data_IF_660350968871
#
_entry.id   IF_660350968871
#
_cell.length_a   1.000
_cell.length_b   1.000
_cell.length_c   1.000
_cell.angle_alpha   90.00
_cell.angle_beta   90.00
_cell.angle_gamma   90.00
#
_symmetry.space_group_name_H-M   'P 1'
#
loop_
_entity.id
_entity.type
_entity.pdbx_description
1 polymer ?
#
# COMPACT_ATOMS: atom_id res chain seq x y z
N UNK A 1 -10.00 31.31 8.25
CA UNK A 1 -10.75 31.63 7.08
C UNK A 1 -9.70 31.02 5.70
N UNK A 2 -10.23 30.04 5.99
CA UNK A 2 -9.72 28.46 4.89
C UNK A 2 -10.88 28.99 3.46
N UNK A 3 -9.96 29.55 2.50
CA UNK A 3 -10.56 29.89 0.82
C UNK A 3 -11.50 28.43 0.67
N UNK A 4 -11.82 28.31 0.10
CA UNK A 4 -12.92 27.54 -0.38
C UNK A 4 -12.23 27.36 -1.61
N UNK A 5 -12.06 25.68 -0.98
CA UNK A 5 -11.57 24.87 -1.97
C UNK A 5 -12.18 24.48 -3.34
N UNK A 6 -11.46 25.55 -5.19
CA UNK A 6 -12.54 25.49 -6.36
C UNK A 6 -11.78 24.15 -6.75
N UNK A 7 -12.74 22.95 -7.54
CA UNK A 7 -12.87 22.10 -8.22
C UNK A 7 -13.01 22.57 -9.59
N UNK A 8 -12.11 22.69 -10.35
CA UNK A 8 -12.44 23.22 -12.20
C UNK A 8 -13.49 21.90 -12.83
N UNK A 9 -13.93 22.36 -13.94
CA UNK A 9 -14.83 21.78 -14.39
C UNK A 9 -14.10 20.95 -15.75
N UNK A 10 -12.48 21.30 -15.61
CA UNK A 10 -11.16 20.36 -16.00
C UNK A 10 -11.22 18.90 -15.25
N UNK A 11 -10.80 19.36 -13.79
CA UNK A 11 -11.30 18.39 -12.94
C UNK A 11 -12.23 17.20 -12.67
N UNK A 12 -13.35 18.03 -13.07
CA UNK A 12 -14.67 16.98 -12.62
C UNK A 12 -14.19 16.07 -14.65
N UNK A 13 -14.10 16.23 -15.32
CA UNK A 13 -13.85 15.76 -16.69
C UNK A 13 -13.23 14.24 -16.67
N UNK A 14 -11.55 14.78 -15.69
CA UNK A 14 -11.10 14.02 -15.81
C UNK A 14 -11.36 12.86 -14.59
N UNK A 15 -12.56 13.53 -13.23
CA UNK A 15 -12.59 12.72 -11.85
C UNK A 15 -13.52 11.01 -13.48
N UNK A 16 -14.40 11.74 -13.89
CA UNK A 16 -15.15 10.98 -14.70
C UNK A 16 -14.48 10.01 -15.86
N UNK A 17 -13.39 10.15 -15.80
CA UNK A 17 -12.35 9.49 -17.20
C UNK A 17 -11.89 8.45 -16.20
N UNK A 18 -11.19 9.01 -14.53
CA UNK A 18 -10.62 8.02 -13.90
C UNK A 18 -11.61 6.68 -13.26
N UNK A 19 -12.64 7.44 -13.44
CA UNK A 19 -14.24 6.45 -13.12
C UNK A 19 -14.55 5.28 -14.04
N UNK A 20 -13.89 5.00 -15.25
CA UNK A 20 -13.74 4.79 -16.15
C UNK A 20 -13.80 3.06 -16.53
N UNK A 21 -13.96 2.08 -17.05
CA UNK A 21 -13.66 1.04 -16.92
C UNK A 21 -12.06 0.55 -16.90
N UNK A 22 -11.34 0.40 -15.71
CA UNK A 22 -10.07 -0.31 -15.92
C UNK A 22 -10.22 -1.87 -15.63
N UNK A 23 -10.61 -2.82 -16.52
CA UNK A 23 -10.78 -4.03 -15.64
C UNK A 23 -9.79 -4.36 -16.44
N UNK A 24 -9.01 -3.93 -17.48
CA UNK A 24 -8.17 -4.98 -18.62
C UNK A 24 -6.84 -5.62 -18.17
N UNK A 25 -5.92 -4.22 -16.99
CA UNK A 25 -4.95 -4.59 -16.56
C UNK A 25 -5.23 -4.30 -14.77
N UNK A 26 -6.34 -5.62 -14.55
CA UNK A 26 -6.39 -5.99 -13.22
C UNK A 26 -4.66 -7.03 -12.36
N UNK A 27 -4.36 -6.14 -11.63
CA UNK A 27 -3.24 -7.22 -10.42
C UNK A 27 -3.82 -8.67 -10.12
N UNK A 28 -3.52 -9.18 -9.22
CA UNK A 28 -3.74 -10.47 -8.31
C UNK A 28 -4.52 -9.67 -7.38
N UNK A 29 -3.96 -8.66 -7.13
CA UNK A 29 -4.45 -7.90 -5.50
C UNK A 29 -3.87 -6.94 -5.75
N UNK A 30 -5.29 -5.54 -5.47
CA UNK A 30 -5.42 -4.06 -5.29
C UNK A 30 -5.47 -3.24 -6.69
N UNK A 31 -5.66 -2.64 -7.09
CA UNK A 31 -6.73 -1.66 -8.08
C UNK A 31 -5.49 -1.81 -9.53
N UNK A 32 -6.61 -1.61 -11.04
CA UNK A 32 -5.46 -1.68 -11.90
C UNK A 32 -4.55 -1.08 -12.23
N UNK A 33 -3.80 -0.91 -12.91
CA UNK A 33 -2.40 -0.44 -12.94
C UNK A 33 -2.18 0.82 -13.45
N UNK A 34 -3.44 0.82 -14.86
CA UNK A 34 -3.89 2.31 -15.26
C UNK A 34 -4.58 3.22 -14.41
N UNK A 35 -5.51 2.43 -13.52
CA UNK A 35 -6.07 3.44 -12.84
C UNK A 35 -4.88 4.25 -11.63
N UNK A 36 -4.03 3.59 -11.00
CA UNK A 36 -3.00 4.64 -10.54
C UNK A 36 -2.03 4.92 -11.02
N UNK A 37 -1.96 4.91 -12.23
CA UNK A 37 -1.27 5.25 -13.28
C UNK A 37 -1.88 6.93 -13.47
N UNK A 38 -3.22 6.75 -13.77
CA UNK A 38 -4.24 8.14 -13.85
C UNK A 38 -4.18 8.86 -13.04
N UNK A 39 -3.95 8.53 -11.60
CA UNK A 39 -4.17 8.95 -10.19
C UNK A 39 -2.63 9.61 -10.20
N UNK A 40 -1.58 9.09 -10.16
CA UNK A 40 -0.38 9.95 -10.48
C UNK A 40 -0.27 10.73 -11.17
N UNK A 41 -0.91 11.15 -12.45
CA UNK A 41 -0.71 12.06 -13.38
C UNK A 41 -2.15 13.51 -13.21
N UNK A 42 -2.78 12.91 -12.42
CA UNK A 42 -3.69 14.16 -11.79
C UNK A 42 -3.08 14.79 -10.65
N UNK A 43 -2.63 13.90 -9.49
CA UNK A 43 -2.07 14.38 -8.47
C UNK A 43 -0.30 14.28 -8.46
N UNK A 44 -0.08 14.99 -9.40
CA UNK A 44 1.47 15.00 -9.78
C UNK A 44 2.46 14.42 -8.54
N UNK A 45 3.54 13.37 -8.49
CA UNK A 45 3.86 13.10 -7.59
C UNK A 45 5.48 12.43 -8.27
N UNK A 46 6.31 12.19 -7.09
CA UNK A 46 7.45 11.03 -7.87
C UNK A 46 7.06 9.87 -7.61
N UNK A 47 6.28 9.34 -6.91
CA UNK A 47 6.02 7.87 -6.60
C UNK A 47 4.96 7.55 -5.75
N UNK A 48 3.89 6.82 -6.27
CA UNK A 48 2.20 6.25 -5.36
C UNK A 48 2.68 5.00 -4.93
N UNK A 49 1.99 4.85 -3.97
CA UNK A 49 1.96 3.45 -3.70
C UNK A 49 1.06 2.81 -2.74
N UNK A 50 0.11 1.80 -3.18
CA UNK A 50 -1.04 1.46 -2.63
C UNK A 50 -0.58 0.06 -2.29
N UNK A 51 -0.93 -0.24 -1.10
CA UNK A 51 -0.59 -1.46 -0.41
C UNK A 51 -1.58 -1.96 0.65
N UNK A 52 -1.63 -3.23 1.59
CA UNK A 52 -2.28 -3.30 2.60
C UNK A 52 -1.80 -3.73 3.49
N UNK A 53 -1.92 -3.10 5.08
CA UNK A 53 -1.33 -3.33 6.31
C UNK A 53 -2.15 -3.89 7.21
N UNK A 54 -1.98 -4.94 7.91
CA UNK A 54 -1.55 -5.34 9.26
C UNK A 54 -0.83 -5.03 10.26
N UNK A 55 -1.06 -3.90 11.13
CA UNK A 55 -0.37 -2.85 12.33
C UNK A 55 -0.38 -3.88 12.93
N UNK A 56 -1.15 -4.90 13.65
CA UNK A 56 -1.14 -5.47 14.85
C UNK A 56 -0.01 -6.86 14.59
N UNK A 57 0.13 -7.37 13.15
CA UNK A 57 1.17 -8.74 12.83
C UNK A 57 1.84 -7.43 12.33
N UNK A 58 2.14 -6.86 11.79
CA UNK A 58 3.22 -5.91 11.34
C UNK A 58 3.36 -6.54 9.78
N UNK A 59 2.24 -6.88 9.31
CA UNK A 59 2.40 -7.48 7.90
C UNK A 59 1.91 -6.68 6.89
N UNK A 60 2.25 -6.06 5.66
CA UNK A 60 1.86 -6.32 4.35
C UNK A 60 1.05 -7.00 3.77
N UNK A 61 0.06 -7.30 2.94
CA UNK A 61 -0.47 -8.45 2.63
C UNK A 61 -0.73 -8.17 0.89
N UNK A 62 -0.22 -7.19 0.53
CA UNK A 62 0.54 -6.78 -1.35
C UNK A 62 0.70 -5.43 -1.28
N UNK A 63 1.57 -4.80 -2.52
CA UNK A 63 2.35 -3.69 -2.35
C UNK A 63 1.88 -3.76 -3.91
N UNK A 64 1.59 -1.99 -4.74
CA UNK A 64 1.47 -2.08 -6.14
C UNK A 64 2.06 -0.28 -5.69
N UNK A 65 3.53 0.02 -6.44
CA UNK A 65 3.91 0.86 -6.40
C UNK A 65 4.10 1.42 -7.96
N UNK A 66 4.00 2.66 -8.33
CA UNK A 66 4.35 3.34 -9.55
C UNK A 66 5.66 4.76 -9.05
N UNK A 67 6.58 4.10 -9.67
CA UNK A 67 7.16 3.45 -10.07
C UNK A 67 7.42 2.35 -9.69
N UNK A 68 7.48 1.01 -10.01
CA UNK A 68 7.41 -0.23 -9.36
C UNK A 68 8.60 -0.59 -8.26
N UNK A 69 8.40 -0.57 -7.11
CA UNK A 69 9.49 -0.65 -5.91
C UNK A 69 9.94 0.79 -5.70
N UNK A 70 8.66 1.87 -5.69
CA UNK A 70 9.78 3.29 -5.19
C UNK A 70 10.50 3.68 -4.06
N UNK A 71 10.17 2.44 -3.55
CA UNK A 71 10.53 3.00 -1.66
C UNK A 71 10.92 1.51 -0.94
N UNK A 72 10.25 0.36 -1.57
CA UNK A 72 10.72 -1.05 -0.94
C UNK A 72 11.83 -1.51 -1.47
N UNK A 73 13.47 -1.48 -1.12
CA UNK A 73 14.28 -2.08 -1.74
C UNK A 73 14.20 -3.50 -1.35
N UNK A 74 13.21 -4.32 -0.80
CA UNK A 74 12.89 -5.68 -0.03
C UNK A 74 13.98 -6.04 0.79
N UNK A 75 14.72 -5.32 1.48
CA UNK A 75 15.37 -5.69 2.73
C UNK A 75 14.93 -6.12 3.86
N UNK A 76 14.59 -7.01 4.46
CA UNK A 76 14.42 -6.95 6.09
C UNK A 76 14.54 -5.84 6.87
N UNK A 77 15.66 -5.35 6.66
CA UNK A 77 16.12 -4.01 7.27
C UNK A 77 15.13 -3.09 7.35
N UNK A 78 14.94 -2.60 6.13
CA UNK A 78 13.80 -1.21 6.12
C UNK A 78 12.37 -1.41 6.38
N UNK A 79 11.94 -3.01 6.39
CA UNK A 79 10.60 -3.27 6.65
C UNK A 79 10.90 -3.28 7.84
N UNK A 80 12.05 -3.87 8.80
CA UNK A 80 12.20 -4.04 10.16
C UNK A 80 12.41 -2.38 11.18
N UNK A 81 12.88 -1.41 9.96
CA UNK A 81 13.12 0.00 10.77
C UNK A 81 11.78 0.61 11.02
N UNK A 82 11.00 0.39 9.77
CA UNK A 82 9.61 1.12 9.69
C UNK A 82 8.48 0.56 10.89
N UNK A 83 8.62 -0.84 11.14
CA UNK A 83 7.88 -0.78 11.90
C UNK A 83 8.12 -0.92 13.96
N UNK A 84 9.81 -0.59 13.70
CA UNK A 84 10.16 -0.29 15.47
C UNK A 84 9.91 1.11 15.43
N UNK A 85 10.00 1.66 14.62
CA UNK A 85 9.59 3.54 14.51
C UNK A 85 8.24 3.83 14.03
N UNK A 86 7.36 2.62 13.50
CA UNK A 86 5.95 3.30 13.13
C UNK A 86 5.18 3.76 13.86
N UNK A 87 5.23 3.32 15.50
CA UNK A 87 4.29 3.43 16.43
C UNK A 87 4.21 5.07 17.08
N UNK A 88 5.79 5.40 16.65
CA UNK A 88 6.23 7.13 16.50
C UNK A 88 5.66 7.73 16.29
N UNK A 89 5.35 7.02 15.29
CA UNK A 89 4.69 8.83 14.00
C UNK A 89 3.69 8.34 14.31
N UNK A 90 3.27 10.00 14.78
CA UNK A 90 1.73 10.25 14.77
C UNK A 90 0.72 9.83 13.10
N UNK A 91 1.88 10.78 12.34
CA UNK A 91 1.08 10.88 10.84
C UNK A 91 0.82 9.36 10.72
N UNK A 92 2.11 8.19 10.51
CA UNK A 92 1.50 7.18 9.86
C UNK A 92 0.96 6.30 10.46
N UNK A 93 0.80 6.44 11.97
CA UNK A 93 -0.06 5.11 12.70
C UNK A 93 -1.25 5.95 12.66
N UNK A 94 -1.70 6.91 12.51
CA UNK A 94 -2.55 7.58 12.82
C UNK A 94 -4.14 6.96 12.70
N UNK A 95 -4.32 6.24 11.27
CA UNK A 95 -5.64 5.44 11.14
C UNK A 95 -5.38 4.10 12.15
N UNK A 96 -4.66 3.67 12.29
CA UNK A 96 -4.61 2.57 12.87
C UNK A 96 -4.92 2.79 14.77
N UNK A 97 -4.55 3.86 14.85
CA UNK A 97 -4.66 4.33 16.19
C UNK A 97 -6.04 4.98 16.70
N UNK A 98 -6.11 6.22 15.62
CA UNK A 98 -7.80 6.36 15.35
C UNK A 98 -9.25 5.45 15.07
N UNK A 99 -8.46 4.55 14.22
CA UNK A 99 -10.13 4.10 13.60
C UNK A 99 -10.32 4.96 12.23
N UNK A 100 -9.84 6.58 12.34
CA UNK A 100 -9.98 7.05 11.29
C UNK A 100 -9.54 6.87 9.88
N UNK A 101 -10.28 6.08 9.31
CA UNK A 101 -10.05 5.52 7.47
C UNK A 101 -10.43 6.80 6.29
N UNK A 102 -11.12 7.95 7.12
CA UNK A 102 -11.75 9.10 6.41
C UNK A 102 -11.16 9.95 6.03
N UNK A 103 -10.42 10.43 6.51
CA UNK A 103 -9.54 11.47 6.91
C UNK A 103 -8.61 11.37 5.36
N UNK A 104 -7.83 12.22 4.55
CA UNK A 104 -6.71 12.08 3.85
C UNK A 104 -5.84 12.93 4.71
N UNK A 105 -4.81 12.81 5.19
CA UNK A 105 -3.37 13.31 5.97
C UNK A 105 -2.52 13.33 5.67
N UNK A 106 -1.75 14.62 6.11
CA UNK A 106 -0.34 14.83 5.12
C UNK A 106 0.39 14.63 6.75
N UNK A 107 1.84 14.25 6.70
CA UNK A 107 2.49 14.98 7.86
C UNK A 107 2.53 16.24 8.60
N UNK A 108 2.22 16.93 7.79
CA UNK A 108 2.03 18.85 8.13
C UNK A 108 0.94 19.24 8.98
N UNK A 109 -0.02 17.35 9.12
CA UNK A 109 -1.37 18.08 9.45
C UNK A 109 -1.29 17.78 11.00
N UNK A 110 0.08 17.18 11.47
CA UNK A 110 0.02 16.87 13.08
C UNK A 110 1.44 17.31 13.66
N UNK A 111 2.67 18.06 12.59
CA UNK A 111 3.75 18.17 12.82
C UNK A 111 3.84 19.69 12.20
N UNK A 112 4.89 20.42 13.28
CA UNK A 112 4.90 21.57 12.43
C UNK A 112 6.69 20.81 11.39
N UNK A 113 7.03 21.82 10.30
CA UNK A 113 7.96 21.32 9.21
C UNK A 113 9.03 20.91 10.36
N UNK A 114 9.43 21.58 11.19
CA UNK A 114 10.51 21.47 12.15
C UNK A 114 10.22 20.00 13.00
N UNK A 115 9.07 20.17 13.41
CA UNK A 115 9.06 18.58 14.09
C UNK A 115 8.79 17.52 13.47
N UNK A 116 8.04 17.90 12.42
CA UNK A 116 8.23 16.54 11.29
C UNK A 116 10.31 16.18 11.06
N UNK A 117 10.87 17.18 10.58
CA UNK A 117 12.15 16.65 10.37
C UNK A 117 12.29 15.95 11.34
N UNK A 118 12.45 16.24 12.67
CA UNK A 118 12.81 16.20 14.01
C UNK A 118 12.67 14.42 14.17
N UNK A 119 11.12 14.03 13.49
CA UNK A 119 11.09 12.67 13.70
C UNK A 119 11.88 10.87 13.21
N UNK A 120 11.80 10.15 13.96
CA UNK A 120 13.11 9.24 13.34
C UNK A 120 12.34 8.65 12.17
N UNK A 121 11.00 8.71 12.24
CA UNK A 121 10.37 8.35 10.45
C UNK A 121 10.81 9.13 9.69
N UNK A 122 10.82 10.39 9.89
CA UNK A 122 11.52 11.16 8.62
C UNK A 122 13.28 11.09 8.22
N UNK A 123 13.70 11.52 9.99
CA UNK A 123 15.09 11.03 9.53
C UNK A 123 15.76 9.79 8.95
N UNK A 124 15.22 8.58 9.41
CA UNK A 124 15.40 7.78 8.84
C UNK A 124 14.89 6.73 7.64
N UNK A 125 13.98 6.93 7.72
CA UNK A 125 12.98 6.11 6.37
C UNK A 125 12.60 7.10 5.48
N UNK A 126 11.97 8.01 5.73
CA UNK A 126 11.77 8.97 4.69
C UNK A 126 12.86 10.13 4.23
N UNK A 127 13.55 10.82 4.74
CA UNK A 127 14.82 11.34 4.16
C UNK A 127 15.65 10.90 3.39
N UNK A 128 16.43 9.40 4.06
CA UNK A 128 17.03 8.43 3.06
C UNK A 128 16.37 7.80 1.39
N UNK A 129 15.09 7.78 1.35
CA UNK A 129 14.48 7.64 0.42
C UNK A 129 14.22 8.73 -0.99
N UNK A 130 14.69 10.21 -0.16
CA UNK A 130 14.41 11.11 -0.77
C UNK A 130 13.24 11.81 -0.61
N UNK A 131 11.83 11.38 0.47
CA UNK A 131 10.89 12.03 0.65
C UNK A 131 10.74 13.09 1.39
N UNK A 132 10.41 14.10 0.97
CA UNK A 132 9.94 15.28 1.87
C UNK A 132 8.43 15.65 2.47
N UNK A 133 7.59 15.05 1.60
CA UNK A 133 6.07 14.84 1.32
C UNK A 133 5.60 13.51 1.42
N UNK A 134 4.65 13.66 2.09
CA UNK A 134 3.59 12.28 1.96
C UNK A 134 2.03 13.11 2.14
N UNK A 135 1.10 12.57 1.05
CA UNK A 135 -0.43 12.37 1.38
C UNK A 135 -1.11 11.12 1.43
N UNK A 136 -1.40 10.54 2.51
CA UNK A 136 -2.24 8.90 2.62
C UNK A 136 -3.63 9.59 2.67
N UNK A 137 -4.16 8.32 1.91
CA UNK A 137 -5.94 8.16 1.60
C UNK A 137 -6.17 6.53 2.19
N UNK A 138 -6.47 6.21 3.52
CA UNK A 138 -6.68 5.10 3.69
C UNK A 138 -7.88 4.56 3.70
N UNK A 139 -8.46 3.09 3.01
CA UNK A 139 -9.60 2.32 2.97
C UNK A 139 -9.51 1.32 3.79
N UNK A 140 -10.83 1.36 4.79
CA UNK A 140 -11.13 -0.08 5.83
C UNK A 140 -10.63 -1.35 5.01
N UNK A 141 -9.93 -2.10 5.71
CA UNK A 141 -9.97 -3.41 5.31
C UNK A 141 -10.56 -4.47 6.93
N UNK A 142 -10.60 -4.18 7.98
CA UNK A 142 -10.80 -4.57 9.32
C UNK A 142 -10.37 -3.96 10.45
N UNK A 143 -10.65 -5.07 11.50
CA UNK A 143 -9.54 -4.22 12.87
C UNK A 143 -8.35 -4.73 12.25
N UNK A 144 -7.83 -3.06 12.69
CA UNK A 144 -6.17 -3.25 12.34
C UNK A 144 -5.65 -3.21 11.52
N UNK A 145 -6.63 -3.34 10.21
CA UNK A 145 -6.24 -3.55 8.70
C UNK A 145 -6.75 -2.24 8.30
N UNK A 146 -5.93 -1.75 7.51
CA UNK A 146 -5.89 -0.54 6.21
C UNK A 146 -5.15 -1.04 4.95
N UNK A 147 -6.41 -0.45 4.04
CA UNK A 147 -5.14 -0.51 2.66
C UNK A 147 -4.85 0.83 2.37
N UNK A 148 -3.90 1.25 2.16
CA UNK A 148 -3.39 2.83 1.88
C UNK A 148 -3.24 2.95 0.79
N UNK A 149 -3.56 4.58 0.13
CA UNK A 149 -2.99 4.43 -1.12
C UNK A 149 -2.05 6.31 -0.67
N UNK A 150 -1.14 5.73 -0.75
CA UNK A 150 -0.02 6.95 -0.83
C UNK A 150 0.94 7.66 -1.77
N UNK A 151 0.81 8.97 -1.52
CA UNK A 151 1.19 9.79 -2.60
C UNK A 151 2.51 10.30 -2.11
N UNK A 152 3.90 10.37 -2.82
CA UNK A 152 5.40 11.01 -2.24
C UNK A 152 5.69 11.87 -3.07
N UNK A 153 6.24 13.05 -2.49
CA UNK A 153 7.11 14.13 -3.11
C UNK A 153 8.18 14.25 -2.59
N UNK A 154 9.58 14.23 -3.51
CA UNK A 154 10.69 14.99 -2.96
C UNK A 154 10.52 16.55 -3.02
N UNK A 155 11.65 16.90 -2.62
CA UNK A 155 12.34 18.50 -2.16
C UNK A 155 11.52 19.35 -3.29
N UNK A 156 10.21 20.47 -2.84
CA UNK A 156 9.41 20.66 -3.50
C UNK A 156 8.06 21.78 -2.56
N UNK A 157 7.11 21.76 -3.45
CA UNK A 157 5.94 22.16 -2.62
C UNK A 157 4.99 20.75 -2.43
N UNK A 158 4.77 21.11 -0.82
CA UNK A 158 3.75 20.27 -0.45
C UNK A 158 2.14 19.85 -1.53
N UNK A 159 1.72 18.68 -0.90
CA UNK A 159 0.10 18.34 -1.33
C UNK A 159 -0.94 19.99 -1.41
N UNK A 160 -1.28 19.91 -2.00
CA UNK A 160 -2.44 21.33 -1.69
C UNK A 160 -3.66 20.54 -1.43
N UNK A 161 -4.29 21.55 -0.78
CA UNK A 161 -5.92 21.45 -0.27
C UNK A 161 -6.39 21.13 -2.03
N UNK A 162 -6.04 21.29 -3.10
CA UNK A 162 -7.08 20.86 -4.32
C UNK A 162 -6.64 19.23 -4.38
N UNK A 163 -5.39 18.88 -4.51
CA UNK A 163 -4.99 17.39 -4.47
C UNK A 163 -5.87 16.64 -3.24
N UNK A 164 -5.92 17.20 -2.13
CA UNK A 164 -6.59 16.68 -1.22
C UNK A 164 -7.89 16.48 -1.19
N UNK A 165 -8.69 17.31 -1.80
CA UNK A 165 -10.05 17.58 -2.58
C UNK A 165 -10.24 16.93 -3.93
N UNK A 166 -9.89 16.12 -4.88
CA UNK A 166 -9.44 15.44 -5.60
C UNK A 166 -9.36 14.25 -5.55
N UNK A 167 -8.52 13.76 -3.99
CA UNK A 167 -8.67 12.44 -3.92
C UNK A 167 -10.00 12.42 -2.89
N UNK A 168 -10.40 13.16 -2.14
CA UNK A 168 -11.71 13.13 -1.50
C UNK A 168 -12.70 12.69 -2.03
N UNK A 169 -12.86 13.60 -3.50
CA UNK A 169 -13.92 12.94 -4.36
C UNK A 169 -13.80 11.09 -4.86
N UNK A 170 -12.80 11.14 -5.17
CA UNK A 170 -12.32 9.80 -5.79
C UNK A 170 -12.41 8.60 -5.24
N UNK A 171 -12.20 8.88 -3.50
CA UNK A 171 -12.61 8.35 -2.74
C UNK A 171 -13.69 6.86 -3.06
N UNK A 172 -14.84 6.86 -2.78
CA UNK A 172 -15.92 6.10 -3.37
C UNK A 172 -15.73 5.30 -3.84
N UNK A 173 -15.52 5.64 -5.13
CA UNK A 173 -14.79 5.20 -6.32
C UNK A 173 -13.76 4.36 -6.55
N UNK A 174 -12.22 4.49 -5.57
CA UNK A 174 -11.39 3.79 -5.32
C UNK A 174 -11.74 2.65 -4.33
N UNK A 175 -12.25 2.86 -3.13
CA UNK A 175 -13.12 1.94 -2.33
C UNK A 175 -14.00 0.64 -2.95
N UNK A 176 -14.66 1.39 -3.90
CA UNK A 176 -15.41 0.54 -4.67
C UNK A 176 -15.06 -0.65 -5.61
N UNK A 177 -13.68 0.01 -6.34
CA UNK A 177 -13.09 -0.82 -7.40
C UNK A 177 -12.01 -1.68 -6.33
N UNK A 178 -11.35 -1.11 -5.39
CA UNK A 178 -10.75 -2.18 -4.33
C UNK A 178 -11.95 -3.32 -4.01
N UNK A 179 -13.08 -3.20 -4.13
CA UNK A 179 -14.07 -3.89 -3.44
C UNK A 179 -14.11 -5.49 -4.33
N UNK A 180 -14.18 -4.75 -5.29
CA UNK A 180 -15.01 -5.21 -6.90
C UNK A 180 -13.55 -6.24 -7.33
N UNK A 181 -12.15 -5.86 -6.67
CA UNK A 181 -11.47 -6.33 -7.21
C UNK A 181 -10.67 -7.58 -6.11
N UNK A 182 -11.26 -7.51 -4.93
CA UNK A 182 -11.30 -8.18 -4.36
C UNK A 182 -12.12 -9.61 -4.34
N UNK A 183 -13.66 -9.06 -4.34
CA UNK A 183 -14.69 -10.43 -5.02
C UNK A 183 -14.06 -11.37 -6.26
N UNK A 184 -13.36 -10.42 -7.52
CA UNK A 184 -13.05 -11.44 -8.05
C UNK A 184 -11.85 -12.19 -7.73
N UNK A 185 -11.10 -11.87 -6.64
CA UNK A 185 -9.94 -12.63 -6.19
C UNK A 185 -10.20 -13.27 -5.86
N UNK A 186 -11.21 -13.39 -4.70
CA UNK A 186 -11.50 -14.61 -3.69
C UNK A 186 -13.02 -15.49 -4.59
N UNK A 187 -13.53 -15.06 -5.67
CA UNK A 187 -14.44 -15.80 -6.53
C UNK A 187 -13.59 -16.78 -7.18
N UNK A 188 -11.92 -16.32 -8.30
CA UNK A 188 -11.22 -16.51 -8.89
C UNK A 188 -10.20 -17.90 -7.83
N UNK A 189 -10.21 -17.72 -6.54
CA UNK A 189 -9.26 -18.23 -5.99
C UNK A 189 -10.11 -18.49 -4.28
N UNK A 190 -10.83 -19.37 -3.72
CA UNK A 190 -11.60 -19.65 -2.73
C UNK A 190 -10.64 -19.68 -1.53
N UNK A 191 -9.58 -18.67 -0.96
CA UNK A 191 -8.80 -18.05 -0.35
C UNK A 191 -9.17 -17.40 0.56
N UNK A 192 -8.91 -17.79 2.36
CA UNK A 192 -9.20 -16.70 3.23
C UNK A 192 -8.47 -16.09 3.43
N UNK A 193 -8.75 -14.30 3.78
CA UNK A 193 -7.96 -13.73 4.50
C UNK A 193 -6.28 -14.24 4.34
N UNK A 194 -6.87 -15.06 5.47
CA UNK A 194 -5.50 -15.64 6.59
C UNK A 194 -4.21 -16.46 5.65
N UNK A 195 -5.35 -17.21 4.17
CA UNK A 195 -4.41 -17.77 3.35
C UNK A 195 -3.53 -16.64 2.28
N UNK A 196 -3.95 -15.52 2.32
CA UNK A 196 -3.41 -14.38 1.60
C UNK A 196 -2.64 -13.90 2.15
N UNK A 197 -2.20 -13.71 3.29
CA UNK A 197 -1.55 -13.30 4.28
C UNK A 197 0.06 -14.49 4.03
N UNK A 198 -0.57 -15.93 4.63
CA UNK A 198 0.69 -16.75 4.35
C UNK A 198 1.45 -16.37 2.86
N UNK A 199 0.75 -16.55 1.98
CA UNK A 199 1.11 -16.49 0.88
C UNK A 199 1.73 -15.44 0.23
N UNK A 200 1.90 -14.36 0.84
CA UNK A 200 2.62 -13.24 0.44
C UNK A 200 3.79 -13.29 1.11
N UNK A 201 3.98 -13.73 2.34
CA UNK A 201 4.80 -14.26 2.92
C UNK A 201 5.73 -14.85 2.46
N UNK A 202 5.52 -16.12 2.05
CA UNK A 202 5.65 -17.24 0.68
C UNK A 202 6.43 -16.80 -0.22
N UNK A 203 5.77 -15.59 -1.08
CA UNK A 203 6.24 -15.01 -2.11
C UNK A 203 7.29 -13.96 -1.75
N UNK A 204 7.27 -13.52 -0.83
CA UNK A 204 8.46 -12.42 0.09
C UNK A 204 9.69 -13.12 0.54
N UNK A 205 9.61 -14.86 0.31
CA UNK A 205 10.76 -15.79 1.12
C UNK A 205 11.05 -16.24 2.23
N UNK A 206 10.33 -15.79 3.15
CA UNK A 206 10.10 -15.87 4.39
C UNK A 206 9.67 -17.71 4.46
N UNK A 207 11.13 -18.50 5.79
CA UNK A 207 10.42 -19.65 5.54
C UNK A 207 9.32 -19.62 6.59
N UNK A 208 8.91 -20.92 6.98
CA UNK A 208 7.70 -20.95 7.86
C UNK A 208 8.16 -20.40 9.05
N UNK A 209 9.16 -20.65 9.62
CA UNK A 209 9.47 -20.12 10.75
C UNK A 209 9.24 -19.00 11.01
N UNK A 210 9.53 -17.98 10.00
CA UNK A 210 10.03 -16.79 10.06
C UNK A 210 8.06 -16.58 10.15
N UNK A 211 7.42 -16.53 8.38
CA UNK A 211 5.91 -16.70 8.70
C UNK A 211 5.22 -16.79 10.21
N UNK A 212 5.87 -18.29 10.75
CA UNK A 212 5.07 -18.65 12.13
C UNK A 212 4.99 -17.53 13.81
N UNK A 213 6.14 -17.03 13.77
CA UNK A 213 6.97 -15.43 14.05
C UNK A 213 6.22 -14.43 13.95
N UNK A 214 5.55 -14.04 12.62
CA UNK A 214 5.27 -13.00 12.16
C UNK A 214 3.69 -12.62 12.65
N UNK A 215 2.94 -13.53 12.24
CA UNK A 215 1.90 -14.48 12.35
C UNK A 215 1.49 -14.92 13.75
N UNK A 216 2.34 -15.08 14.57
CA UNK A 216 2.23 -14.85 15.92
C UNK A 216 1.17 -16.79 16.23
N UNK A 217 1.89 -17.62 15.39
CA UNK A 217 1.53 -19.09 15.22
C UNK A 217 2.71 -20.03 15.17
N UNK A 218 2.59 -21.58 15.75
CA UNK A 218 3.23 -22.51 15.28
C UNK A 218 3.80 -22.71 13.79
N UNK A 219 4.87 -23.57 13.54
CA UNK A 219 5.33 -23.60 12.23
C UNK A 219 4.47 -24.49 11.94
N UNK A 220 3.93 -25.71 12.41
CA UNK A 220 2.82 -26.31 12.04
C UNK A 220 1.52 -25.69 11.70
N UNK A 221 1.00 -24.67 12.49
CA UNK A 221 -0.25 -24.35 11.64
C UNK A 221 0.23 -23.62 10.49
N UNK A 222 1.30 -22.49 10.33
CA UNK A 222 1.66 -22.25 8.71
C UNK A 222 1.42 -23.20 7.85
N UNK A 223 2.20 -24.72 8.25
CA UNK A 223 2.40 -25.91 7.17
C UNK A 223 0.87 -26.13 6.55
N UNK A 224 0.02 -26.24 8.42
CA UNK A 224 -1.60 -26.66 7.72
C UNK A 224 -2.11 -25.43 6.63
N UNK A 225 -1.61 -24.40 6.72
CA UNK A 225 -2.44 -23.12 5.94
C UNK A 225 -1.76 -24.03 4.59
N UNK A 226 -0.78 -24.02 4.16
CA UNK A 226 -0.05 -24.16 3.29
C UNK A 226 -0.65 -25.75 2.54
N UNK A 227 -0.87 -26.18 3.09
CA UNK A 227 -1.41 -27.88 2.41
C UNK A 227 -2.78 -27.54 2.24
N UNK A 228 -3.99 -26.50 2.84
CA UNK A 228 -4.76 -26.04 2.43
C UNK A 228 -4.74 -24.90 1.36
N UNK A 229 -3.87 -24.26 1.26
CA UNK A 229 -3.80 -23.30 0.38
C UNK A 229 -3.37 -23.80 -1.19
N UNK A 230 -2.52 -25.22 -1.24
CA UNK A 230 -2.10 -25.86 -2.03
C UNK A 230 -3.46 -26.94 -2.64
N UNK A 231 -4.23 -27.05 -1.66
CA UNK A 231 -5.68 -27.73 -2.33
C UNK A 231 -6.35 -26.74 -2.98
N UNK A 232 -6.70 -25.75 -1.93
CA UNK A 232 -7.53 -24.87 -3.04
C UNK A 232 -7.09 -24.48 -4.25
N UNK A 233 -5.87 -24.28 -4.19
CA UNK A 233 -4.72 -23.81 -5.67
C UNK A 233 -4.78 -24.99 -6.71
N UNK A 234 -5.32 -25.91 -6.25
CA UNK A 234 -5.04 -27.39 -7.23
C UNK A 234 -3.50 -27.31 -7.40
N UNK A 235 -2.83 -27.24 -6.55
CA UNK A 235 -1.05 -27.15 -6.97
C UNK A 235 -0.46 -28.17 -5.98
N UNK A 236 1.00 -28.36 -6.13
CA UNK A 236 1.43 -29.53 -5.32
C UNK A 236 2.55 -28.89 -4.68
N UNK A 237 3.33 -27.34 -5.00
CA UNK A 237 4.07 -26.93 -4.58
C UNK A 237 4.69 -25.53 -3.90
N UNK A 238 5.32 -25.12 -3.11
CA UNK A 238 5.44 -23.74 -2.47
C UNK A 238 5.85 -22.96 -3.57
N UNK A 239 6.39 -23.14 -4.85
CA UNK A 239 6.85 -22.31 -6.18
C UNK A 239 5.48 -22.23 -6.85
N UNK A 240 5.05 -23.59 -6.64
CA UNK A 240 3.47 -23.42 -8.37
C UNK A 240 2.13 -23.05 -7.30
N UNK A 241 2.01 -22.40 -5.95
CA UNK A 241 1.28 -21.68 -5.02
C UNK A 241 1.26 -20.23 -5.31
N UNK A 242 3.45 -19.86 -5.13
CA UNK A 242 3.18 -18.37 -5.72
C UNK A 242 2.81 -18.18 -7.34
N UNK A 243 3.36 -18.94 -8.26
CA UNK A 243 2.99 -18.50 -9.64
C UNK A 243 1.88 -18.76 -10.20
N UNK A 244 0.88 -19.66 -9.10
CA UNK A 244 -0.70 -19.56 -9.63
C UNK A 244 -1.69 -18.65 -8.83
N UNK A 245 -0.73 -17.91 -7.95
CA UNK A 245 -1.80 -16.91 -7.07
C UNK A 245 -1.35 -15.59 -7.70
N UNK A 246 -0.17 -15.36 -8.06
CA UNK A 246 1.04 -14.16 -8.65
C UNK A 246 1.30 -14.44 -9.67
N UNK A 247 0.34 -14.44 -11.22
CA UNK A 247 0.97 -14.34 -12.39
C UNK A 247 1.89 -14.00 -12.58
N UNK A 248 1.53 -12.50 -12.50
CA UNK A 248 2.25 -11.37 -12.51
C UNK A 248 3.83 -11.19 -11.93
N UNK A 249 3.81 -12.36 -11.10
CA UNK A 249 5.33 -12.29 -10.39
C UNK A 249 5.13 -11.63 -8.90
N UNK A 250 4.96 -12.38 -7.81
CA UNK A 250 4.76 -12.55 -6.37
C UNK A 250 5.09 -10.90 -5.77
N UNK A 251 6.60 -10.57 -6.75
CA UNK A 251 7.08 -9.51 -6.10
C UNK A 251 7.62 -9.22 -7.28
N UNK A 252 7.56 -7.85 -7.85
CA UNK A 252 7.98 -7.08 -8.21
C UNK A 252 8.82 -6.18 -6.99
N UNK A 253 9.60 -7.06 -6.35
CA UNK A 253 10.75 -6.25 -5.87
C UNK A 253 11.95 -5.49 -7.13
N UNK A 254 11.36 -4.24 -7.12
CA UNK A 254 12.04 -3.43 -7.98
C UNK A 254 13.36 -3.15 -7.71
N UNK A 255 14.11 -3.29 -9.25
CA UNK A 255 15.74 -2.70 -9.17
C UNK A 255 15.37 -1.48 -8.33
N UNK A 256 16.98 -1.07 -7.56
CA UNK A 256 17.39 -0.27 -6.82
C UNK A 256 16.86 1.24 -7.55
N UNK A 257 16.88 2.07 -7.68
CA UNK A 257 17.10 3.24 -8.26
C UNK A 257 18.20 3.87 -7.66
N UNK A 258 19.33 3.18 -8.32
CA UNK A 258 20.38 3.95 -8.09
C UNK A 258 20.26 5.40 -7.89
N UNK A 259 20.48 6.20 -7.05
CA UNK A 259 20.76 7.41 -6.90
C UNK A 259 21.87 8.09 -7.76
N UNK A 260 21.40 8.89 -8.91
CA UNK A 260 22.75 9.45 -10.05
C UNK A 260 22.88 10.93 -8.93
N UNK A 261 24.34 10.33 -8.75
CA UNK A 261 25.40 11.09 -8.02
C UNK A 261 25.81 11.76 -9.21
N UNK A 262 25.53 13.28 -9.17
CA UNK A 262 26.08 14.45 -10.36
C UNK A 262 25.71 16.10 -9.13
#
# INVERSE_FOLDING_TARGET
MTSPVTVSERDLRTLLGIVGDHRSDLPPAGLPWSLLAELKDQIPCDALEFFGQDADHQVEWFNQGIPAGSYDDGSDFQFQLYWEIYWDSIACAYPDRTGDVRSITKPLDFYSARQWHSTAMYSEFFRPAGIEHEMMLCLPAGPMRTVRLLFFRGVGPDFSERDRALLMLLRPHLQQGYRDAERRRSSTFPLTPRHWEVLHLVAAGHTNAQIARRLDVTEKTVGKHLENIYARLQVSSRTAAITRAFPDGAAQTAPVLQARAN
#
